data_IF_554376967612
#
_entry.id   IF_554376967612
#
_cell.length_a   1.000
_cell.length_b   1.000
_cell.length_c   1.000
_cell.angle_alpha   90.00
_cell.angle_beta   90.00
_cell.angle_gamma   90.00
#
_symmetry.space_group_name_H-M   'P 1'
#
loop_
_entity.id
_entity.type
_entity.pdbx_description
1 polymer ?
#
# COMPACT_ATOMS: atom_id res chain seq x y z
N UNK A 1 -8.49 -1.10 -29.63
CA UNK A 1 -8.60 -1.41 -28.27
C UNK A 1 -7.47 -1.51 -27.34
N UNK A 2 -6.46 -2.49 -27.86
CA UNK A 2 -5.07 -2.40 -27.02
C UNK A 2 -4.77 -0.85 -26.39
N UNK A 3 -4.81 0.23 -27.54
CA UNK A 3 -3.96 1.58 -27.70
C UNK A 3 -4.85 1.89 -26.43
N UNK A 4 -6.51 2.14 -26.23
CA UNK A 4 -6.62 2.63 -25.50
C UNK A 4 -6.65 1.66 -23.66
N UNK A 5 -6.63 0.65 -23.91
CA UNK A 5 -6.10 -0.19 -21.99
C UNK A 5 -4.78 0.05 -21.98
N UNK A 6 -3.89 0.83 -22.90
CA UNK A 6 -2.29 1.01 -22.47
C UNK A 6 -2.84 2.29 -21.94
N UNK A 7 -3.13 3.38 -22.24
CA UNK A 7 -3.55 4.56 -22.21
C UNK A 7 -4.37 4.68 -20.55
N UNK A 8 -5.24 3.58 -20.57
CA UNK A 8 -5.60 3.57 -18.68
C UNK A 8 -5.11 2.47 -17.88
N UNK A 9 -4.09 1.89 -18.26
CA UNK A 9 -3.23 1.00 -17.71
C UNK A 9 -2.14 2.20 -17.48
N UNK A 10 -1.74 3.31 -17.92
CA UNK A 10 0.06 3.78 -17.89
C UNK A 10 -0.77 4.57 -16.79
N UNK A 11 -2.17 5.64 -17.20
CA UNK A 11 -3.05 6.77 -16.21
C UNK A 11 -3.33 5.99 -14.70
N UNK A 12 -3.54 4.51 -14.66
CA UNK A 12 -3.69 3.73 -13.44
C UNK A 12 -2.42 3.63 -12.96
N UNK A 13 -1.67 3.35 -13.41
CA UNK A 13 -0.07 3.34 -12.83
C UNK A 13 0.18 4.58 -12.70
N UNK A 14 0.12 6.06 -12.85
CA UNK A 14 0.65 7.36 -12.63
C UNK A 14 -0.10 7.70 -11.55
N UNK A 15 -1.15 7.07 -11.41
CA UNK A 15 -2.50 7.74 -9.71
C UNK A 15 -2.04 6.50 -8.91
N UNK A 16 -1.78 5.40 -8.96
CA UNK A 16 -2.10 4.56 -7.68
C UNK A 16 -0.08 3.80 -7.52
N UNK A 17 0.76 3.92 -8.60
CA UNK A 17 2.26 3.75 -8.42
C UNK A 17 2.66 4.27 -7.32
N UNK A 18 2.57 5.63 -7.35
CA UNK A 18 3.49 6.35 -5.95
C UNK A 18 2.86 5.73 -5.15
N UNK A 19 1.17 5.50 -4.77
CA UNK A 19 0.25 5.27 -3.79
C UNK A 19 0.72 3.56 -3.36
N UNK A 20 1.44 2.54 -3.75
CA UNK A 20 1.89 1.36 -3.82
C UNK A 20 2.92 1.41 -2.66
N UNK A 21 3.61 2.12 -2.24
CA UNK A 21 4.49 2.48 -1.55
C UNK A 21 3.29 2.61 -0.30
N UNK A 22 2.87 3.77 0.00
CA UNK A 22 1.80 3.88 1.27
C UNK A 22 1.08 2.37 1.43
N UNK A 23 0.38 1.94 0.45
CA UNK A 23 -0.12 0.78 0.32
C UNK A 23 0.73 -0.31 1.66
N UNK A 24 2.20 -0.38 0.58
CA UNK A 24 2.76 -1.63 1.62
C UNK A 24 3.25 -0.91 2.44
N UNK A 25 3.43 0.13 3.58
CA UNK A 25 3.60 0.95 4.33
C UNK A 25 2.28 0.84 5.36
N UNK A 26 0.78 0.58 4.77
CA UNK A 26 -0.55 0.87 5.46
C UNK A 26 -0.06 -0.94 6.30
N UNK A 27 0.68 -1.66 5.70
CA UNK A 27 0.54 -3.35 6.43
C UNK A 27 2.15 -3.87 6.90
N UNK A 28 2.62 -2.79 6.49
CA UNK A 28 4.41 -2.92 7.16
C UNK A 28 4.34 -2.86 8.39
N UNK A 29 4.94 -4.15 9.37
CA UNK A 29 4.46 -4.19 10.67
C UNK A 29 6.33 -3.45 11.28
N UNK A 30 7.70 -4.30 10.09
CA UNK A 30 8.99 -4.24 10.41
C UNK A 30 9.09 -3.98 8.98
N UNK A 31 9.65 -2.66 8.88
CA UNK A 31 10.51 -2.46 7.64
C UNK A 31 11.71 -1.52 7.69
N UNK A 32 13.15 -2.70 7.71
CA UNK A 32 14.63 -1.69 8.60
C UNK A 32 14.99 -1.36 6.67
N UNK A 33 15.50 -0.53 6.97
CA UNK A 33 16.93 -0.27 5.68
C UNK A 33 17.59 -1.15 5.88
N UNK A 34 18.05 -1.96 4.25
CA UNK A 34 18.14 -1.05 3.23
C UNK A 34 16.79 -1.70 2.65
N UNK A 35 16.23 -2.87 2.81
CA UNK A 35 14.59 -3.62 2.41
C UNK A 35 14.06 -2.80 1.61
N UNK A 36 13.72 -3.61 0.30
CA UNK A 36 13.12 -2.74 -0.51
C UNK A 36 11.55 -3.01 0.23
N UNK A 37 11.25 -4.16 0.22
CA UNK A 37 9.28 -4.84 1.17
C UNK A 37 9.91 -4.87 2.44
N UNK A 38 8.83 -4.40 3.37
CA UNK A 38 8.87 -5.02 4.53
C UNK A 38 9.03 -6.72 4.61
N UNK A 39 9.69 -6.52 5.71
CA UNK A 39 10.04 -8.11 6.53
C UNK A 39 9.06 -8.88 7.30
N UNK A 40 7.92 -8.12 7.48
CA UNK A 40 6.94 -8.53 8.49
C UNK A 40 5.71 -7.46 7.80
N UNK A 41 4.69 -8.39 7.45
CA UNK A 41 3.63 -7.96 7.05
C UNK A 41 2.68 -8.07 8.03
N UNK A 42 1.67 -7.34 8.64
CA UNK A 42 0.90 -7.66 9.52
C UNK A 42 -0.67 -6.78 9.47
N UNK A 43 -1.44 -6.58 10.67
CA UNK A 43 -2.69 -6.08 10.74
C UNK A 43 -2.92 -4.76 12.06
N UNK A 44 -1.72 -4.96 12.76
CA UNK A 44 -1.68 -4.63 14.04
C UNK A 44 -1.97 -3.43 14.04
N UNK A 45 -2.03 -2.30 13.03
CA UNK A 45 -2.12 -1.08 12.91
C UNK A 45 -3.93 -0.68 12.64
N UNK A 46 -4.43 -2.17 11.66
CA UNK A 46 -5.62 -1.81 11.33
C UNK A 46 -6.55 -2.27 12.67
N UNK A 47 -6.37 -3.36 13.29
CA UNK A 47 -7.48 -3.71 14.47
C UNK A 47 -6.83 -2.45 15.71
N UNK A 48 -5.93 -1.86 15.76
CA UNK A 48 -6.20 -0.29 16.26
C UNK A 48 -7.22 0.71 15.63
N UNK A 49 -7.34 0.66 14.44
CA UNK A 49 -8.27 1.36 13.76
C UNK A 49 -9.78 1.37 14.44
N UNK A 50 -9.82 -0.08 14.19
CA UNK A 50 -10.95 -0.89 14.02
C UNK A 50 -11.64 -1.10 15.63
N UNK A 51 -10.42 -1.33 16.34
CA UNK A 51 -11.14 -1.43 17.50
C UNK A 51 -11.98 -0.39 18.44
N UNK A 52 -13.22 -1.13 18.36
CA UNK A 52 -14.65 -0.20 19.33
C UNK A 52 -14.17 0.28 20.56
N UNK A 53 -13.08 1.44 20.51
CA UNK A 53 -12.98 2.14 21.65
C UNK A 53 -12.76 3.58 21.28
N UNK A 54 -14.01 4.32 21.48
CA UNK A 54 -14.29 5.93 21.56
C UNK A 54 -14.07 5.67 23.87
N UNK A 55 -12.66 6.02 23.79
CA UNK A 55 -12.95 7.00 24.72
C UNK A 55 -12.60 8.65 24.14
#
# INVERSE_FOLDING_TARGET
MIFRALILALLAFAIFGPLLNLLLWAFAERWYFPNKLPLEFGLTYWYRVFQPRGN
#
